data_IF_422123507659
#
_entry.id   IF_422123507659
#
_cell.length_a   1.000
_cell.length_b   1.000
_cell.length_c   1.000
_cell.angle_alpha   90.00
_cell.angle_beta   90.00
_cell.angle_gamma   90.00
#
_symmetry.space_group_name_H-M   'P 1'
#
loop_
_entity.id
_entity.type
_entity.pdbx_description
1 polymer ?
#
# COMPACT_ATOMS: atom_id res chain seq x y z
N UNK A 1 -6.24 -20.84 13.55
CA UNK A 1 -5.27 -20.02 13.07
C UNK A 1 -4.34 -19.92 14.30
N UNK A 2 -3.07 -20.57 14.47
CA UNK A 2 -1.89 -20.63 15.01
C UNK A 2 -1.16 -19.36 15.34
N UNK A 3 -1.33 -18.68 16.67
CA UNK A 3 -0.07 -17.52 17.22
C UNK A 3 1.15 -18.04 17.26
N UNK A 4 2.00 -17.16 16.30
CA UNK A 4 3.25 -17.49 16.78
C UNK A 4 4.30 -16.56 17.39
N UNK A 5 4.96 -16.51 18.31
CA UNK A 5 5.74 -15.98 19.04
C UNK A 5 6.56 -15.05 18.14
N UNK A 6 6.46 -13.82 18.83
CA UNK A 6 7.35 -12.76 18.41
C UNK A 6 8.42 -11.72 19.22
N UNK A 7 9.49 -11.88 19.39
CA UNK A 7 10.21 -10.57 20.67
C UNK A 7 10.44 -9.52 19.41
N UNK A 8 10.07 -8.79 20.41
CA UNK A 8 10.77 -7.41 20.22
C UNK A 8 10.96 -6.37 20.84
N UNK A 9 11.82 -5.69 20.53
CA UNK A 9 12.35 -4.70 21.73
C UNK A 9 11.30 -3.30 21.70
N UNK A 10 10.86 -2.86 22.96
CA UNK A 10 10.39 -1.39 22.75
C UNK A 10 10.86 -0.44 23.89
N UNK A 11 10.87 0.98 22.77
CA UNK A 11 11.62 1.99 24.06
C UNK A 11 10.80 2.01 25.54
N UNK A 12 11.12 2.55 26.22
CA UNK A 12 10.60 2.70 27.33
C UNK A 12 9.50 3.69 27.60
N UNK A 13 9.20 4.22 26.73
CA UNK A 13 8.19 5.25 26.85
C UNK A 13 6.79 4.48 26.35
N UNK A 14 7.27 3.49 24.92
CA UNK A 14 6.16 2.68 24.79
C UNK A 14 5.83 1.86 25.39
N UNK A 15 6.68 1.00 25.99
CA UNK A 15 5.97 -0.02 27.29
C UNK A 15 5.40 0.41 28.50
N UNK A 16 5.65 1.66 28.64
CA UNK A 16 4.79 2.24 29.83
C UNK A 16 3.17 2.90 29.21
N UNK A 17 3.41 3.31 27.91
CA UNK A 17 1.92 3.69 27.30
C UNK A 17 1.26 2.48 27.29
N UNK A 18 1.75 1.42 26.65
CA UNK A 18 1.08 0.21 26.03
C UNK A 18 0.66 -0.49 27.57
N UNK A 19 1.41 -0.92 28.74
CA UNK A 19 0.62 -0.66 30.05
C UNK A 19 -0.58 -0.03 30.49
N UNK A 20 -0.36 1.56 30.27
CA UNK A 20 -1.37 2.33 30.49
C UNK A 20 -2.90 2.15 29.94
N UNK A 21 -2.72 2.08 28.36
CA UNK A 21 -3.62 1.58 27.56
C UNK A 21 -3.94 0.78 27.81
N UNK A 22 -3.95 -0.77 28.02
CA UNK A 22 -4.15 -2.01 28.01
C UNK A 22 -4.97 -1.97 29.75
N UNK A 23 -4.46 -1.62 30.72
CA UNK A 23 -4.88 -1.34 31.97
C UNK A 23 -6.73 -0.38 32.09
N UNK A 24 -6.46 0.72 30.97
CA UNK A 24 -7.98 1.45 30.90
C UNK A 24 -8.76 0.82 30.43
N UNK A 25 -8.42 0.31 29.36
CA UNK A 25 -8.90 -0.90 27.98
C UNK A 25 -9.65 -2.09 29.22
N UNK A 26 -8.72 -2.65 29.92
CA UNK A 26 -9.20 -4.20 30.64
C UNK A 26 -8.63 -5.18 29.17
N UNK A 27 -7.63 -4.69 28.78
CA UNK A 27 -7.27 -6.10 27.86
C UNK A 27 -5.79 -6.68 27.85
N UNK A 28 -5.24 -7.36 27.46
CA UNK A 28 -4.05 -7.58 27.73
C UNK A 28 -2.79 -6.82 26.94
N UNK A 29 -2.08 -6.88 26.96
CA UNK A 29 -0.93 -6.07 25.97
C UNK A 29 -0.52 -6.81 24.61
N UNK A 30 -0.49 -8.19 24.82
CA UNK A 30 -0.75 -8.74 23.40
C UNK A 30 -2.07 -8.09 22.02
N UNK A 31 -3.17 -8.71 22.71
CA UNK A 31 -4.14 -7.66 22.15
C UNK A 31 -4.26 -6.06 21.96
N UNK A 32 -3.45 -5.49 22.33
CA UNK A 32 -3.38 -4.32 22.27
C UNK A 32 -2.82 -4.10 20.91
N UNK A 33 -1.82 -4.59 21.09
CA UNK A 33 -0.28 -4.78 20.12
C UNK A 33 -1.32 -5.22 18.95
N UNK A 34 -1.94 -6.39 18.50
CA UNK A 34 -2.74 -7.11 17.71
C UNK A 34 -3.45 -6.10 16.94
N UNK A 35 -4.04 -5.20 17.55
CA UNK A 35 -4.76 -4.44 17.32
C UNK A 35 -4.40 -3.49 16.47
N UNK A 36 -3.15 -2.96 17.23
CA UNK A 36 -2.10 -1.87 16.57
C UNK A 36 -1.56 -2.02 14.63
N UNK A 37 -1.38 -3.40 15.22
CA UNK A 37 -0.68 -4.33 13.99
C UNK A 37 -1.56 -4.53 12.86
N UNK A 38 -2.50 -4.42 13.07
CA UNK A 38 -4.17 -4.83 11.62
C UNK A 38 -4.31 -3.41 11.84
N UNK A 39 -3.73 -2.53 12.58
CA UNK A 39 -4.78 -1.40 11.80
C UNK A 39 -3.60 -0.74 10.76
N UNK A 40 -2.56 -0.71 10.94
CA UNK A 40 -1.14 -0.88 10.42
C UNK A 40 -1.04 -1.57 9.11
N UNK A 41 -1.35 -3.27 9.13
CA UNK A 41 -1.48 -3.78 7.57
C UNK A 41 -2.74 -3.12 7.05
N UNK A 42 -3.92 -3.03 8.06
CA UNK A 42 -4.95 -2.16 6.71
C UNK A 42 -4.43 -0.99 6.45
N UNK A 43 -4.18 0.30 6.97
CA UNK A 43 -3.35 1.11 6.19
C UNK A 43 -2.63 1.16 4.88
N UNK A 44 -1.83 -0.04 5.44
CA UNK A 44 -0.58 -0.14 4.40
C UNK A 44 -1.38 -1.13 3.24
N UNK A 45 -1.26 -0.68 2.12
CA UNK A 45 -0.77 -1.86 0.79
C UNK A 45 0.10 -2.76 0.98
N UNK A 46 -0.17 -3.98 1.48
CA UNK A 46 0.50 -5.31 1.77
C UNK A 46 0.28 -5.70 0.16
N UNK A 47 -0.82 -5.46 -0.43
CA UNK A 47 -1.44 -5.83 -1.64
C UNK A 47 -0.86 -4.99 -2.91
N UNK A 48 0.62 -5.85 -3.57
CA UNK A 48 0.81 -4.97 -5.06
C UNK A 48 -0.71 -4.12 -5.44
N UNK A 49 -0.54 -2.89 -5.56
CA UNK A 49 -1.71 -2.12 -6.22
C UNK A 49 -1.65 -2.89 -7.97
N UNK A 50 -3.16 -3.84 -8.08
CA UNK A 50 -2.97 -4.28 -9.23
C UNK A 50 -2.84 -3.56 -10.51
N UNK A 51 -3.17 -2.11 -10.36
CA UNK A 51 -3.09 -1.25 -11.19
C UNK A 51 -1.51 -0.77 -11.66
N UNK A 52 -0.56 -1.05 -10.92
CA UNK A 52 0.95 -1.03 -10.48
C UNK A 52 1.02 -1.97 -12.06
N UNK A 53 0.59 -2.85 -12.11
CA UNK A 53 0.39 -3.91 -13.31
C UNK A 53 0.08 -3.67 -14.80
N UNK A 54 -0.70 -2.25 -14.97
CA UNK A 54 -1.16 -1.80 -16.06
C UNK A 54 0.21 -1.07 -16.36
N UNK A 55 1.00 -0.47 -15.44
CA UNK A 55 2.26 0.25 -16.26
C UNK A 55 2.90 -0.74 -17.09
N UNK A 56 3.40 0.07 -18.06
CA UNK A 56 4.31 -0.44 -19.09
C UNK A 56 4.24 -1.78 -20.26
N UNK A 57 2.63 -1.88 -19.82
CA UNK A 57 2.02 -3.14 -21.23
C UNK A 57 1.89 -2.60 -22.24
N UNK A 58 2.16 -1.35 -22.65
CA UNK A 58 2.43 -1.03 -24.49
C UNK A 58 4.08 -0.25 -24.41
N UNK A 59 4.44 -0.37 -25.68
CA UNK A 59 6.16 0.09 -25.96
C UNK A 59 5.28 1.01 -27.35
N UNK A 60 5.61 1.81 -27.25
CA UNK A 60 5.17 2.95 -28.83
C UNK A 60 6.49 3.48 -29.16
N UNK A 61 7.86 3.18 -28.49
CA UNK A 61 8.69 3.98 -28.86
C UNK A 61 9.33 5.49 -29.43
N UNK A 62 7.96 5.92 -28.48
CA UNK A 62 8.11 7.48 -28.11
C UNK A 62 8.08 8.31 -26.96
N UNK A 63 8.56 9.17 -26.37
CA UNK A 63 9.28 9.79 -25.57
C UNK A 63 8.01 10.58 -24.87
N UNK A 64 7.24 11.36 -25.86
CA UNK A 64 6.40 12.04 -25.54
C UNK A 64 4.83 11.55 -25.59
N UNK A 65 4.40 10.42 -26.02
CA UNK A 65 3.48 10.19 -26.61
C UNK A 65 1.93 10.43 -25.15
N UNK A 66 2.78 10.40 -24.07
CA UNK A 66 1.78 10.49 -22.89
C UNK A 66 1.05 12.81 -22.75
N UNK A 67 2.14 12.93 -23.39
CA UNK A 67 1.67 14.58 -23.57
C UNK A 67 1.42 14.94 -25.11
N UNK A 68 1.24 14.16 -26.25
CA UNK A 68 1.27 14.77 -27.12
C UNK A 68 0.23 13.46 -27.83
N UNK A 69 -0.55 12.90 -27.01
CA UNK A 69 -1.58 11.89 -27.16
C UNK A 69 -2.64 11.98 -28.22
N UNK A 70 -3.52 13.46 -27.97
CA UNK A 70 -4.34 13.98 -29.56
C UNK A 70 -3.60 14.13 -30.83
N UNK A 71 -2.60 14.53 -30.77
CA UNK A 71 -1.74 14.60 -32.17
C UNK A 71 -1.55 13.14 -32.55
N UNK A 72 -0.94 12.37 -31.87
CA UNK A 72 -0.61 10.59 -32.41
C UNK A 72 -1.79 10.34 -32.86
N UNK A 73 -3.30 10.63 -31.74
CA UNK A 73 -4.61 10.14 -32.27
C UNK A 73 -5.02 10.89 -33.47
N UNK A 74 -5.43 11.92 -33.69
CA UNK A 74 -5.81 12.41 -35.00
C UNK A 74 -4.54 11.92 -36.45
N UNK A 75 -3.85 11.89 -36.03
CA UNK A 75 -2.78 11.17 -37.47
C UNK A 75 -2.84 9.76 -37.54
N UNK A 76 -3.31 9.47 -36.91
CA UNK A 76 -3.86 8.04 -36.90
C UNK A 76 -5.28 7.63 -37.57
N UNK A 77 -6.36 8.07 -37.75
CA UNK A 77 -7.46 8.77 -37.88
C UNK A 77 -6.86 8.94 -39.38
N UNK A 78 -6.39 10.41 -39.51
CA UNK A 78 -5.69 10.25 -40.93
C UNK A 78 -5.48 9.58 -41.72
N UNK A 79 -4.56 8.53 -41.37
CA UNK A 79 -4.03 7.17 -42.09
C UNK A 79 -4.71 6.42 -42.23
N UNK A 80 -5.74 6.12 -41.33
CA UNK A 80 -6.50 5.24 -41.71
C UNK A 80 -7.84 5.53 -42.81
N UNK A 81 -8.26 6.67 -43.21
CA UNK A 81 -8.75 7.18 -44.14
C UNK A 81 -8.51 7.21 -45.71
N UNK A 82 -7.13 6.76 -46.05
CA UNK A 82 -6.68 6.77 -47.38
C UNK A 82 -6.54 5.30 -47.40
#
# INVERSE_FOLDING_TARGET
>A
MHERPLQIYLRPDQDRALRRMAEKEKISIAELIRRGVDRVLMDAPLKDDPAMRMIALGKSGKSDLARAHDKYIARAHRRKRR
#
